data_IF_359971782832
#
_entry.id   IF_359971782832
#
_cell.length_a   1.000
_cell.length_b   1.000
_cell.length_c   1.000
_cell.angle_alpha   90.00
_cell.angle_beta   90.00
_cell.angle_gamma   90.00
#
_symmetry.space_group_name_H-M   'P 1'
#
loop_
_entity.id
_entity.type
_entity.pdbx_description
1 polymer ?
#
# COMPACT_ATOMS: atom_id res chain seq x y z
N UNK A 1 -4.28 4.72 -9.93
CA UNK A 1 -5.41 3.84 -9.56
C UNK A 1 -6.54 4.75 -9.02
N UNK A 2 -7.97 4.06 -8.41
CA UNK A 2 -8.22 4.97 -8.15
C UNK A 2 -8.69 4.58 -6.92
N UNK A 3 -9.62 5.19 -5.64
CA UNK A 3 -9.79 4.67 -4.13
C UNK A 3 -10.90 3.40 -3.94
N UNK A 4 -11.86 2.98 -5.05
CA UNK A 4 -12.71 1.87 -5.11
C UNK A 4 -11.60 0.92 -5.41
N UNK A 5 -10.03 0.96 -5.88
CA UNK A 5 -9.14 -0.15 -6.41
C UNK A 5 -8.78 -0.75 -5.26
N UNK A 6 -8.84 0.01 -3.85
CA UNK A 6 -7.83 -0.80 -2.69
C UNK A 6 -8.63 -1.54 -1.63
N UNK A 7 -8.10 -1.98 -1.57
CA UNK A 7 -8.73 -3.29 -0.30
C UNK A 7 -7.55 -3.94 0.75
N UNK A 8 -7.82 -3.57 2.00
CA UNK A 8 -6.92 -4.48 2.87
C UNK A 8 -6.44 -5.74 2.06
N UNK A 9 -4.87 -4.90 1.97
CA UNK A 9 -3.88 -6.60 2.40
C UNK A 9 -3.64 -6.21 0.18
N UNK A 10 -4.26 -5.46 -0.32
CA UNK A 10 -4.14 -5.53 -1.83
C UNK A 10 -2.40 -4.68 -1.87
N UNK A 11 -1.81 -4.89 -2.83
CA UNK A 11 -0.41 -4.57 -3.01
C UNK A 11 -0.60 -3.66 -4.02
N UNK A 12 0.45 -2.67 -4.39
CA UNK A 12 0.32 -1.53 -5.49
C UNK A 12 1.77 -1.06 -5.57
N UNK A 13 2.29 -0.19 -6.90
CA UNK A 13 3.33 0.80 -6.77
C UNK A 13 2.64 2.22 -6.46
N UNK A 14 3.67 2.54 -6.07
CA UNK A 14 3.64 4.16 -5.77
C UNK A 14 5.12 4.80 -6.18
N UNK A 15 5.07 5.69 -7.58
CA UNK A 15 6.37 6.11 -7.57
C UNK A 15 7.22 4.97 -7.54
N UNK A 16 8.73 4.57 -7.19
CA UNK A 16 9.45 3.59 -6.91
C UNK A 16 9.37 2.53 -5.88
N UNK A 17 8.39 2.52 -5.63
CA UNK A 17 8.15 1.33 -4.21
C UNK A 17 6.87 0.62 -4.61
N UNK A 18 6.83 -0.39 -4.01
CA UNK A 18 5.82 -1.87 -3.74
C UNK A 18 5.09 -1.30 -1.99
N UNK A 19 3.82 -1.41 -2.07
CA UNK A 19 3.05 -0.87 -0.92
C UNK A 19 2.31 -1.92 -0.95
N UNK A 20 1.93 -2.06 0.45
CA UNK A 20 0.78 -2.46 1.18
C UNK A 20 -0.36 -2.27 1.85
N UNK A 21 -2.28 -1.86 1.24
CA UNK A 21 -2.95 -1.14 1.65
C UNK A 21 -2.79 -2.34 3.32
N UNK A 22 -3.36 -1.61 4.21
CA UNK A 22 -3.08 -1.32 5.72
C UNK A 22 -4.85 -1.52 6.19
N UNK A 23 -5.46 -0.15 5.61
CA UNK A 23 -6.44 0.48 6.12
C UNK A 23 -6.98 1.31 4.87
N UNK A 24 -8.42 1.11 5.08
CA UNK A 24 -9.29 2.02 3.77
C UNK A 24 -10.32 2.83 4.52
N UNK A 25 -10.14 4.09 4.56
CA UNK A 25 -10.24 4.88 4.46
C UNK A 25 -11.45 5.99 3.55
N UNK A 26 -12.05 6.65 4.34
CA UNK A 26 -13.34 7.43 3.52
C UNK A 26 -12.74 7.76 1.58
N UNK A 27 -11.71 8.75 2.26
CA UNK A 27 -11.40 9.43 1.27
C UNK A 27 -9.52 9.49 0.81
N UNK A 28 -9.27 8.28 2.02
CA UNK A 28 -7.38 8.24 2.11
C UNK A 28 -7.55 6.69 2.11
N UNK A 29 -6.48 5.89 1.65
CA UNK A 29 -6.09 4.82 2.35
C UNK A 29 -4.55 4.61 3.50
N UNK A 30 -4.48 3.54 3.75
CA UNK A 30 -2.89 3.58 5.29
C UNK A 30 -2.50 2.32 4.33
N UNK A 31 -0.69 2.72 4.09
CA UNK A 31 -0.03 1.54 3.62
C UNK A 31 1.13 1.45 4.19
N UNK A 32 1.55 0.51 3.89
CA UNK A 32 3.40 0.01 4.42
C UNK A 32 3.54 -0.07 3.59
N UNK A 33 5.20 -0.26 3.23
CA UNK A 33 6.26 -0.06 2.11
C UNK A 33 6.68 -1.69 2.32
N UNK A 34 6.82 -1.82 1.24
CA UNK A 34 7.42 -3.47 1.28
C UNK A 34 8.97 -3.35 0.38
N UNK A 35 9.68 -3.09 1.47
CA UNK A 35 11.37 -2.72 1.28
C UNK A 35 12.01 -3.44 2.05
N UNK A 36 11.74 -4.32 3.01
CA UNK A 36 12.29 -5.01 4.08
C UNK A 36 12.61 -6.38 3.07
N UNK A 37 13.72 -6.95 3.75
CA UNK A 37 14.48 -8.58 3.06
C UNK A 37 13.49 -9.58 4.12
N UNK A 38 13.46 -9.10 5.37
CA UNK A 38 12.32 -10.24 6.30
C UNK A 38 10.95 -9.81 6.10
N UNK A 39 9.76 -10.58 6.09
CA UNK A 39 8.88 -10.61 6.01
C UNK A 39 8.13 -10.55 7.27
N UNK A 40 9.07 -10.80 8.43
CA UNK A 40 8.19 -10.38 9.67
C UNK A 40 8.04 -8.94 9.98
N UNK A 41 8.86 -8.36 9.13
CA UNK A 41 8.66 -6.40 9.13
C UNK A 41 7.68 -5.94 8.87
N UNK A 42 6.74 -7.12 8.12
CA UNK A 42 4.90 -6.67 7.84
C UNK A 42 4.02 -7.88 8.66
N UNK A 43 4.66 -8.35 9.67
CA UNK A 43 3.49 -8.75 11.09
C UNK A 43 2.94 -7.96 12.01
N UNK A 44 1.75 -7.65 11.63
CA UNK A 44 1.08 -7.01 12.52
C UNK A 44 -0.78 -6.98 12.40
N UNK A 45 -1.38 -5.69 13.52
CA UNK A 45 -0.54 -4.93 14.14
C UNK A 45 0.20 -5.33 15.45
N UNK A 46 1.17 -4.65 15.64
CA UNK A 46 1.89 -3.26 15.19
C UNK A 46 2.58 -3.59 14.58
N UNK A 47 2.88 -3.29 12.90
CA UNK A 47 3.75 -3.29 11.82
C UNK A 47 5.19 -2.60 12.21
N UNK A 48 6.05 -3.43 12.40
CA UNK A 48 7.71 -2.47 12.56
C UNK A 48 8.17 -1.51 11.75
N UNK A 49 7.34 -1.41 10.38
CA UNK A 49 7.66 -0.40 9.19
C UNK A 49 6.48 0.84 9.57
N UNK A 50 6.71 1.94 9.37
CA UNK A 50 5.75 2.87 9.49
C UNK A 50 4.54 2.88 8.17
N UNK A 51 3.49 3.20 8.86
CA UNK A 51 2.31 3.52 8.08
C UNK A 51 2.24 4.42 7.43
N UNK A 52 1.72 5.16 6.13
CA UNK A 52 1.93 6.10 5.56
C UNK A 52 0.12 6.45 4.63
N UNK A 53 -0.20 7.30 5.14
CA UNK A 53 -1.33 8.01 4.17
C UNK A 53 -1.28 8.32 3.04
N UNK A 54 -1.71 8.17 2.43
CA UNK A 54 -2.37 8.27 0.89
C UNK A 54 -3.63 9.04 0.91
N UNK A 55 -3.98 10.42 0.02
CA UNK A 55 -5.08 10.72 -0.54
C UNK A 55 -5.45 10.87 -1.67
N UNK A 56 -6.55 11.34 -2.60
CA UNK A 56 -6.50 11.70 -3.57
C UNK A 56 -5.63 11.95 -4.64
N UNK A 57 -4.89 12.64 -3.95
CA UNK A 57 -3.60 12.97 -5.24
C UNK A 57 -2.48 11.94 -5.29
N UNK A 58 -2.15 11.50 -4.68
CA UNK A 58 -1.01 10.48 -3.92
C UNK A 58 -1.69 9.37 -5.02
N UNK A 59 -2.77 8.82 -5.05
CA UNK A 59 -3.43 7.98 -6.03
C UNK A 59 -3.27 8.20 -7.42
N UNK A 60 -2.93 9.27 -7.85
CA UNK A 60 -2.49 9.43 -9.48
C UNK A 60 -0.90 9.13 -9.95
N UNK A 61 -0.20 8.57 -8.85
CA UNK A 61 1.20 8.04 -8.41
C UNK A 61 1.71 6.52 -8.89
N UNK A 62 0.10 5.82 -8.19
CA UNK A 62 0.30 4.38 -7.77
C UNK A 62 -0.71 3.85 -9.33
N UNK A 63 -0.27 2.22 -9.40
CA UNK A 63 -0.40 1.30 -10.35
C UNK A 63 -0.29 0.22 -9.95
N UNK A 64 -0.83 -1.16 -10.51
CA UNK A 64 -1.55 -1.97 -10.19
C UNK A 64 -0.06 -2.86 -9.77
N UNK A 65 -0.09 -4.10 -8.99
CA UNK A 65 1.25 -4.87 -9.31
C UNK A 65 0.64 -5.87 -10.68
N UNK A 66 1.11 -5.54 -11.78
CA UNK A 66 0.38 -6.46 -12.96
C UNK A 66 1.22 -7.75 -12.43
N UNK A 67 0.06 -8.74 -12.23
CA UNK A 67 0.06 -10.34 -11.99
C UNK A 67 0.81 -10.55 -13.50
N UNK A 68 1.31 -11.42 -13.84
CA UNK A 68 1.87 -11.92 -14.89
C UNK A 68 1.19 -12.99 -15.27
N UNK A 69 0.21 -12.95 -16.31
CA UNK A 69 -0.37 -14.43 -16.57
C UNK A 69 0.17 -15.52 -16.84
#
# INVERSE_FOLDING_TARGET
MQHSDFSIGKEFFCGQRRWRCTDVGTRTIVAIALDHDDPSWYNGPPYAVAEVVFDEYAFEGCTDVEIPN
#
